data_IF_750383219586
#
_entry.id   IF_750383219586
#
_cell.length_a   1.000
_cell.length_b   1.000
_cell.length_c   1.000
_cell.angle_alpha   90.00
_cell.angle_beta   90.00
_cell.angle_gamma   90.00
#
_symmetry.space_group_name_H-M   'P 1'
#
loop_
_entity.id
_entity.type
_entity.pdbx_description
1 polymer ?
#
# COMPACT_ATOMS: atom_id res chain seq x y z
N UNK A 1 -1.93 -17.89 -0.69
CA UNK A 1 -2.64 -17.38 -0.56
C UNK A 1 -3.84 -17.50 0.03
N UNK A 2 -4.39 -18.72 0.52
CA UNK A 2 -5.77 -19.01 0.89
C UNK A 2 -5.61 -18.92 2.73
N UNK A 3 -4.20 -19.14 2.84
CA UNK A 3 -4.24 -19.92 3.91
C UNK A 3 -4.36 -19.09 5.40
N UNK A 4 -4.07 -17.58 5.17
CA UNK A 4 -4.34 -16.70 6.33
C UNK A 4 -5.66 -15.97 6.76
N UNK A 5 -6.85 -16.74 5.80
CA UNK A 5 -8.38 -16.45 5.53
C UNK A 5 -9.03 -17.35 6.31
N UNK A 6 -9.56 -16.71 7.81
CA UNK A 6 -10.60 -17.21 9.08
C UNK A 6 -11.48 -16.72 8.51
N UNK A 7 -12.77 -17.75 7.77
CA UNK A 7 -13.99 -17.36 8.19
C UNK A 7 -15.02 -17.85 8.75
N UNK A 8 -15.75 -17.35 9.67
CA UNK A 8 -16.61 -17.96 11.09
C UNK A 8 -17.27 -19.17 10.08
N UNK A 9 -17.88 -20.00 10.95
CA UNK A 9 -18.90 -21.06 10.53
C UNK A 9 -20.15 -19.94 10.28
N UNK A 10 -20.98 -20.24 8.86
CA UNK A 10 -21.79 -19.23 8.18
C UNK A 10 -21.88 -18.58 8.41
N UNK A 11 -20.77 -17.61 7.95
CA UNK A 11 -20.44 -16.61 7.55
C UNK A 11 -21.37 -15.88 6.27
N UNK A 12 -21.76 -14.82 6.23
CA UNK A 12 -22.42 -14.20 5.17
C UNK A 12 -21.88 -12.75 5.05
N UNK A 13 -21.30 -12.26 3.96
CA UNK A 13 -20.40 -11.00 3.96
C UNK A 13 -22.15 -10.45 3.74
N UNK A 14 -22.41 -9.35 4.70
CA UNK A 14 -23.12 -8.27 4.50
C UNK A 14 -23.18 -7.50 3.05
N UNK A 15 -22.22 -7.21 2.17
CA UNK A 15 -21.94 -6.73 1.25
C UNK A 15 -21.45 -7.92 0.30
N UNK A 16 -22.32 -7.37 -1.04
CA UNK A 16 -21.81 -7.85 -2.47
C UNK A 16 -20.40 -7.13 -2.70
N UNK A 17 -19.71 -7.71 -3.93
CA UNK A 17 -18.13 -7.72 -4.60
C UNK A 17 -18.29 -5.80 -4.88
N UNK A 18 -19.05 -5.83 -5.48
CA UNK A 18 -19.10 -3.84 -5.73
C UNK A 18 -19.78 -3.21 -4.85
N UNK A 19 -19.90 -3.42 -4.46
CA UNK A 19 -20.78 -3.04 -2.25
C UNK A 19 -18.94 -2.66 -1.57
N UNK A 20 -18.27 -3.98 -1.66
CA UNK A 20 -17.11 -4.21 -1.06
C UNK A 20 -16.22 -3.07 -1.89
N UNK A 21 -16.20 -3.01 -3.16
CA UNK A 21 -15.17 -1.70 -3.88
C UNK A 21 -15.75 -0.35 -3.21
N UNK A 22 -17.03 -0.46 -3.56
CA UNK A 22 -17.28 0.56 -3.27
C UNK A 22 -17.11 1.24 -1.81
N UNK A 23 -17.16 0.03 -0.85
CA UNK A 23 -17.02 0.70 0.56
C UNK A 23 -15.70 0.76 1.12
N UNK A 24 -14.42 0.30 -0.07
CA UNK A 24 -13.35 0.17 0.80
C UNK A 24 -12.70 1.47 -0.14
N UNK A 25 -13.21 2.10 -1.29
CA UNK A 25 -12.98 3.31 -1.69
C UNK A 25 -13.39 4.35 -0.62
N UNK A 26 -14.79 4.69 -0.51
CA UNK A 26 -15.28 5.43 0.76
C UNK A 26 -14.46 5.20 1.94
N UNK A 27 -14.22 4.86 2.28
CA UNK A 27 -13.24 4.21 3.56
C UNK A 27 -11.99 5.14 3.51
N UNK A 28 -10.88 4.74 2.48
CA UNK A 28 -10.24 5.21 2.09
C UNK A 28 -10.07 6.81 1.80
N UNK A 29 -10.66 7.09 0.90
CA UNK A 29 -11.21 8.68 0.66
C UNK A 29 -11.31 9.25 2.12
N UNK A 30 -12.22 9.00 2.65
CA UNK A 30 -12.81 9.38 3.87
C UNK A 30 -11.72 9.97 5.08
N UNK A 31 -11.05 8.77 5.04
CA UNK A 31 -9.59 9.01 6.23
C UNK A 31 -8.92 9.87 5.88
N UNK A 32 -8.13 9.93 4.47
CA UNK A 32 -7.59 10.43 3.72
C UNK A 32 -7.35 11.92 4.09
N UNK A 33 -9.28 12.73 3.69
CA UNK A 33 -9.97 13.82 4.12
C UNK A 33 -9.99 14.27 4.87
N UNK A 34 -9.98 13.66 6.42
CA UNK A 34 -10.01 14.11 7.63
C UNK A 34 -8.89 14.17 8.05
N UNK A 35 -7.83 13.26 7.86
CA UNK A 35 -6.20 12.95 8.58
C UNK A 35 -5.39 14.26 7.89
N UNK A 36 -5.97 14.65 6.15
CA UNK A 36 -5.67 15.79 6.14
C UNK A 36 -5.91 17.27 6.38
N UNK A 37 -6.80 17.22 6.71
CA UNK A 37 -7.93 18.47 7.65
C UNK A 37 -7.38 18.83 8.90
N UNK A 38 -7.27 17.90 10.28
CA UNK A 38 -6.96 17.43 11.06
C UNK A 38 -5.55 17.97 11.44
N UNK A 39 -4.84 17.38 10.77
CA UNK A 39 -3.54 17.51 10.50
C UNK A 39 -2.85 18.58 9.67
N UNK A 40 -3.41 19.69 8.74
CA UNK A 40 -2.78 20.41 7.99
C UNK A 40 -2.07 19.82 6.87
N UNK A 41 -2.48 18.60 6.55
CA UNK A 41 -1.37 17.69 5.45
C UNK A 41 -1.96 17.96 4.46
N UNK A 42 -0.65 18.03 2.98
CA UNK A 42 -1.02 18.59 1.73
C UNK A 42 -0.99 16.93 0.82
N UNK A 43 -1.51 16.42 0.27
CA UNK A 43 -1.62 14.86 -0.48
C UNK A 43 -0.09 15.32 -1.17
N UNK A 44 0.53 14.49 -1.58
CA UNK A 44 1.54 14.79 -2.58
C UNK A 44 1.87 12.81 -3.24
N UNK A 45 2.08 12.68 -3.93
CA UNK A 45 2.13 11.51 -4.69
C UNK A 45 3.51 10.73 -4.25
N UNK A 46 3.64 9.72 -3.68
CA UNK A 46 4.37 8.93 -3.32
C UNK A 46 5.48 8.16 -4.27
N UNK A 47 6.57 8.32 -4.94
CA UNK A 47 7.37 7.24 -5.21
C UNK A 47 6.92 5.71 -5.33
N UNK A 48 7.37 5.23 -6.24
CA UNK A 48 6.60 3.76 -6.59
C UNK A 48 7.94 2.80 -5.87
N UNK A 49 9.47 3.09 -7.07
CA UNK A 49 10.36 2.90 -6.42
C UNK A 49 11.02 3.87 -6.48
N UNK A 50 12.42 3.45 -5.34
CA UNK A 50 13.35 4.08 -4.94
C UNK A 50 14.72 3.53 -5.20
N UNK A 51 16.04 4.40 -5.74
CA UNK A 51 17.18 3.81 -6.51
C UNK A 51 17.88 3.19 -4.98
N UNK A 52 18.30 2.25 -5.76
CA UNK A 52 19.30 1.20 -3.69
C UNK A 52 20.09 2.18 -4.18
N UNK A 53 20.75 2.31 -2.63
CA UNK A 53 21.88 3.11 -1.68
C UNK A 53 21.66 4.18 -1.57
N UNK A 54 20.45 4.85 -1.85
CA UNK A 54 20.24 6.33 -1.86
C UNK A 54 19.52 6.37 -0.40
N UNK A 55 19.47 5.59 0.45
CA UNK A 55 18.89 5.75 2.17
C UNK A 55 17.56 6.17 2.03
N UNK A 56 16.73 6.67 0.84
CA UNK A 56 15.30 6.76 0.80
C UNK A 56 14.26 5.65 1.22
N UNK A 57 14.42 4.24 0.94
CA UNK A 57 13.59 2.87 1.09
C UNK A 57 14.36 3.10 2.84
N UNK A 58 12.93 2.92 3.21
CA UNK A 58 12.77 2.79 5.07
C UNK A 58 12.80 0.89 4.71
N UNK A 59 14.10 0.62 5.39
CA UNK A 59 14.96 -0.92 5.74
C UNK A 59 13.73 -1.83 7.03
N UNK A 60 12.46 -1.29 7.28
CA UNK A 60 12.62 -1.40 8.45
C UNK A 60 12.43 -2.29 9.33
N UNK A 61 12.83 -3.33 9.97
CA UNK A 61 13.76 -4.28 10.94
C UNK A 61 15.18 -4.65 10.43
N UNK A 62 15.10 -4.27 9.14
CA UNK A 62 16.77 -4.73 8.72
C UNK A 62 16.93 -6.10 8.17
N UNK A 63 16.03 -6.82 8.44
CA UNK A 63 15.71 -8.54 7.82
C UNK A 63 15.24 -8.64 7.09
N UNK A 64 14.71 -7.91 6.62
CA UNK A 64 13.09 -8.22 5.40
C UNK A 64 14.34 -7.88 4.69
N UNK A 65 13.86 -8.79 2.90
CA UNK A 65 14.42 -8.52 2.22
C UNK A 65 13.68 -7.52 1.28
N UNK A 66 14.14 -6.25 0.37
CA UNK A 66 12.82 -5.58 -0.34
C UNK A 66 13.25 -6.10 -1.77
N UNK A 67 12.18 -5.57 -2.55
CA UNK A 67 11.83 -6.03 -4.12
C UNK A 67 12.79 -5.23 -4.62
N UNK A 68 13.77 -5.88 -5.64
CA UNK A 68 14.83 -5.43 -5.97
C UNK A 68 14.63 -5.74 -7.33
N UNK A 69 14.93 -5.09 -8.81
CA UNK A 69 14.72 -5.25 -10.13
C UNK A 69 16.08 -4.03 -10.79
N UNK A 70 16.92 -4.74 -12.20
CA UNK A 70 17.17 -3.35 -12.53
C UNK A 70 16.50 -2.78 -13.58
N UNK A 71 16.32 -1.43 -13.70
CA UNK A 71 15.83 -0.30 -14.69
C UNK A 71 16.26 -0.50 -16.05
N UNK A 72 16.23 -1.08 -17.35
CA UNK A 72 16.77 -0.49 -18.44
C UNK A 72 17.45 0.59 -19.04
N UNK A 73 16.09 1.48 -18.64
CA UNK A 73 16.58 2.88 -19.36
C UNK A 73 17.39 3.54 -18.22
N UNK A 74 17.60 3.00 -16.92
CA UNK A 74 18.92 3.56 -16.28
C UNK A 74 20.42 2.78 -16.30
N UNK A 75 20.62 2.28 -16.89
CA UNK A 75 21.82 1.67 -17.57
C UNK A 75 21.63 0.19 -16.48
N UNK A 76 20.70 -0.40 -16.36
CA UNK A 76 20.24 -1.68 -15.19
C UNK A 76 20.65 -1.14 -13.88
N UNK A 77 20.73 0.24 -13.50
CA UNK A 77 20.16 0.04 -11.97
C UNK A 77 19.39 -0.24 -11.47
N UNK A 78 19.49 -0.67 -10.17
CA UNK A 78 18.80 -1.83 -8.99
C UNK A 78 17.47 -0.78 -8.30
N UNK A 79 16.30 -0.45 -8.48
CA UNK A 79 15.47 0.08 -7.90
C UNK A 79 14.96 -0.89 -6.20
#
# INVERSE_FOLDING_TARGET
MVDLLYLPKDYKSPLDLKQTEHAITRIKDSFQTFLSAELRLRRVTAPLFVLKGTGLNDDLNGTERPVTFPVRGMGDREV
#
